data_IF_439251045781
#
_entry.id   IF_439251045781
#
_cell.length_a   1.000
_cell.length_b   1.000
_cell.length_c   1.000
_cell.angle_alpha   90.00
_cell.angle_beta   90.00
_cell.angle_gamma   90.00
#
_symmetry.space_group_name_H-M   'P 1'
#
loop_
_entity.id
_entity.type
_entity.pdbx_description
1 polymer ?
#
# COMPACT_ATOMS: atom_id res chain seq x y z
N UNK A 1 2.59 -19.63 -20.86
CA UNK A 1 3.63 -19.42 -19.77
C UNK A 1 4.24 -18.30 -19.16
N UNK A 2 5.04 -18.13 -17.98
CA UNK A 2 5.14 -16.64 -17.51
C UNK A 2 6.53 -16.14 -18.04
N UNK A 3 6.99 -15.13 -18.19
CA UNK A 3 8.40 -14.81 -18.10
C UNK A 3 8.61 -13.45 -17.07
N UNK A 4 9.56 -13.76 -16.21
CA UNK A 4 9.99 -12.76 -15.34
C UNK A 4 11.48 -12.51 -15.06
N UNK A 5 11.66 -11.12 -14.65
CA UNK A 5 12.74 -10.80 -14.56
C UNK A 5 12.52 -9.62 -13.79
N UNK A 6 14.29 -9.10 -13.13
CA UNK A 6 14.07 -7.67 -12.52
C UNK A 6 14.05 -6.62 -13.29
N UNK A 7 13.21 -5.26 -13.23
CA UNK A 7 12.32 -4.48 -13.91
C UNK A 7 13.51 -3.67 -15.19
N UNK A 8 14.98 -3.43 -14.08
CA UNK A 8 16.14 -3.03 -14.59
C UNK A 8 16.68 -3.53 -15.69
N UNK A 9 16.65 -4.92 -15.96
CA UNK A 9 17.74 -5.53 -16.74
C UNK A 9 16.57 -6.41 -17.36
N UNK A 10 14.96 -6.22 -17.79
CA UNK A 10 14.29 -7.05 -18.70
C UNK A 10 14.65 -6.11 -19.83
N UNK A 11 14.15 -7.22 -21.18
CA UNK A 11 13.99 -6.43 -22.59
C UNK A 11 12.63 -6.28 -23.25
N UNK A 12 12.28 -6.78 -22.04
CA UNK A 12 10.60 -6.39 -22.76
C UNK A 12 9.44 -5.61 -21.67
N UNK A 13 8.61 -5.05 -22.56
CA UNK A 13 7.56 -4.52 -21.57
C UNK A 13 6.97 -5.28 -20.49
N UNK A 14 6.39 -5.38 -19.44
CA UNK A 14 6.21 -6.01 -18.55
C UNK A 14 4.44 -5.90 -18.23
N UNK A 15 3.89 -6.75 -17.93
CA UNK A 15 2.68 -6.50 -18.13
C UNK A 15 2.31 -6.05 -16.15
N UNK A 16 2.81 -6.97 -15.10
CA UNK A 16 2.72 -7.04 -14.30
C UNK A 16 3.73 -6.50 -13.00
N UNK A 17 4.23 -5.48 -12.54
CA UNK A 17 5.02 -5.25 -11.51
C UNK A 17 4.68 -6.00 -9.99
N UNK A 18 5.30 -6.50 -9.47
CA UNK A 18 5.52 -7.46 -7.98
C UNK A 18 6.66 -6.39 -7.33
N UNK A 19 6.24 -5.76 -5.94
CA UNK A 19 7.14 -5.22 -5.15
C UNK A 19 7.28 -5.56 -4.22
N UNK A 20 8.34 -6.52 -3.59
CA UNK A 20 8.33 -6.99 -2.41
C UNK A 20 9.00 -5.62 -1.55
N UNK A 21 7.56 -5.36 -0.61
CA UNK A 21 8.51 -4.19 0.36
C UNK A 21 7.60 -4.71 1.97
N UNK A 22 8.43 -3.77 3.06
CA UNK A 22 7.52 -4.09 4.61
C UNK A 22 6.43 -3.12 4.43
N UNK A 23 5.77 -3.08 5.40
CA UNK A 23 4.40 -2.07 5.69
C UNK A 23 4.51 -0.79 5.02
N UNK A 24 5.53 -0.30 5.80
CA UNK A 24 5.64 1.10 5.74
C UNK A 24 5.31 1.80 4.04
N UNK A 25 6.65 0.71 3.18
CA UNK A 25 6.87 0.95 1.90
C UNK A 25 4.92 0.60 1.32
N UNK A 26 4.72 -0.11 1.30
CA UNK A 26 3.52 -0.98 0.93
C UNK A 26 2.15 0.23 1.40
N UNK A 27 2.23 0.95 2.23
CA UNK A 27 1.52 2.22 2.43
C UNK A 27 1.40 3.12 1.62
N UNK A 28 2.84 3.52 1.28
CA UNK A 28 3.31 4.69 0.30
C UNK A 28 2.52 4.08 -1.01
N UNK A 29 2.66 3.08 -1.43
CA UNK A 29 2.03 2.46 -2.97
C UNK A 29 0.36 2.58 -2.68
N UNK A 30 -0.51 2.28 -1.51
CA UNK A 30 -1.81 1.91 -1.88
C UNK A 30 -1.99 3.75 -1.47
N UNK A 31 -0.97 4.83 -1.24
CA UNK A 31 -1.43 5.98 -0.42
C UNK A 31 -1.24 6.60 -2.18
N UNK A 32 -0.50 6.37 -3.05
CA UNK A 32 -0.36 6.30 -4.45
C UNK A 32 -1.55 6.05 -5.10
N UNK A 33 -1.86 5.29 -5.16
CA UNK A 33 -3.09 4.35 -5.87
C UNK A 33 -4.66 5.13 -5.65
N UNK A 34 -4.56 5.38 -4.43
CA UNK A 34 -5.66 6.16 -3.72
C UNK A 34 -5.30 7.64 -3.53
N UNK A 35 -4.81 8.01 -4.32
CA UNK A 35 -4.23 9.82 -4.32
C UNK A 35 -5.82 10.07 -5.10
N UNK A 36 -5.74 9.52 -6.31
CA UNK A 36 -6.53 10.09 -7.34
C UNK A 36 -7.94 9.42 -7.19
N UNK A 37 -7.98 7.97 -6.90
CA UNK A 37 -9.22 7.39 -6.82
C UNK A 37 -9.77 7.57 -6.13
N UNK A 38 -9.58 7.94 -4.69
CA UNK A 38 -10.23 8.08 -3.30
C UNK A 38 -10.39 6.42 -2.86
N UNK A 39 -11.07 6.19 -1.91
CA UNK A 39 -11.75 4.70 -1.55
C UNK A 39 -11.10 4.41 -0.70
N UNK A 40 -11.07 2.64 -0.96
CA UNK A 40 -10.31 1.26 -0.60
C UNK A 40 -9.70 0.62 -1.02
N UNK A 41 -8.67 0.29 -0.88
CA UNK A 41 -8.08 -1.22 -1.63
C UNK A 41 -8.69 -2.27 -0.56
N UNK A 42 -9.25 -3.15 -1.95
CA UNK A 42 -9.24 -4.36 -1.41
C UNK A 42 -8.45 -5.54 -1.44
N UNK A 43 -8.30 -6.31 -0.09
CA UNK A 43 -7.55 -7.25 -0.64
C UNK A 43 -8.70 -8.91 0.41
N UNK A 44 -8.14 -9.80 -0.68
CA UNK A 44 -8.39 -11.10 -0.27
C UNK A 44 -7.45 -12.15 -0.62
N UNK A 45 -6.86 -12.73 0.31
CA UNK A 45 -5.79 -13.97 0.91
C UNK A 45 -5.99 -15.03 1.49
N UNK A 46 -5.59 -16.36 0.65
CA UNK A 46 -5.97 -17.60 2.10
C UNK A 46 -4.37 -17.59 2.42
N UNK A 47 -3.51 -16.77 2.38
CA UNK A 47 -1.51 -16.79 3.22
C UNK A 47 -0.72 -18.30 2.63
N UNK A 48 -1.38 -18.65 1.37
CA UNK A 48 -0.47 -19.99 1.02
C UNK A 48 -1.09 -19.58 -0.29
N UNK A 49 0.21 -20.51 -1.43
CA UNK A 49 -0.10 -20.23 -3.37
C UNK A 49 -0.45 -19.41 -3.41
N UNK A 50 0.37 -18.12 -2.87
CA UNK A 50 0.76 -16.84 -3.30
C UNK A 50 1.33 -16.21 -4.55
N UNK A 51 1.42 -16.81 -5.08
CA UNK A 51 1.76 -16.80 -6.45
C UNK A 51 0.36 -16.66 -7.61
N UNK A 52 -0.72 -17.40 -7.30
CA UNK A 52 -1.71 -17.23 -8.06
C UNK A 52 -2.97 -16.11 -7.55
N UNK A 53 -2.54 -15.35 -6.14
CA UNK A 53 -3.23 -14.35 -5.36
C UNK A 53 -2.47 -13.07 -6.09
N UNK A 54 -1.15 -13.22 -6.01
CA UNK A 54 -0.15 -11.84 -6.26
C UNK A 54 -0.32 -11.61 -7.69
N UNK A 55 -0.47 -12.60 -8.24
CA UNK A 55 0.09 -12.42 -10.24
C UNK A 55 -1.78 -12.58 -10.58
N UNK A 56 -2.55 -13.93 -10.64
CA UNK A 56 -3.86 -14.21 -11.22
C UNK A 56 -4.82 -12.77 -11.24
N UNK A 57 -4.68 -12.51 -9.76
CA UNK A 57 -6.13 -11.34 -9.14
C UNK A 57 -5.76 -10.29 -9.81
N UNK A 58 -4.04 -9.57 -9.73
CA UNK A 58 -4.27 -8.51 -10.47
C UNK A 58 -3.87 -8.85 -12.17
N UNK A 59 -3.90 -10.08 -12.50
CA UNK A 59 -3.92 -9.79 -14.38
C UNK A 59 -5.64 -9.66 -14.44
N UNK A 60 -6.70 -10.74 -13.62
CA UNK A 60 -8.10 -10.36 -13.51
C UNK A 60 -8.64 -9.25 -13.55
N UNK A 61 -8.52 -8.51 -12.82
CA UNK A 61 -8.88 -7.71 -12.28
C UNK A 61 -8.43 -6.48 -12.50
N UNK A 62 -7.33 -6.26 -13.32
CA UNK A 62 -6.60 -5.16 -13.51
C UNK A 62 -6.00 -3.77 -12.64
N UNK A 63 -6.26 -4.13 -11.48
CA UNK A 63 -6.31 -3.60 -9.96
C UNK A 63 -5.12 -4.02 -9.02
N UNK A 64 -4.83 -3.20 -8.50
CA UNK A 64 -3.67 -3.13 -7.33
C UNK A 64 -4.25 -4.22 -6.28
N UNK A 65 -3.49 -5.31 -6.27
CA UNK A 65 -3.18 -6.69 -5.29
C UNK A 65 -2.07 -6.12 -4.39
N UNK A 66 -2.79 -6.50 -2.82
CA UNK A 66 -2.31 -6.65 -1.61
C UNK A 66 -1.69 -8.10 -1.54
N UNK A 67 -0.26 -8.43 -1.12
CA UNK A 67 -0.99 -10.08 -0.58
C UNK A 67 0.37 -10.19 0.86
N UNK A 68 0.33 -11.16 1.08
CA UNK A 68 1.37 -11.34 2.34
C UNK A 68 1.90 -12.14 1.72
N UNK A 69 3.34 -12.57 1.78
CA UNK A 69 3.97 -13.88 1.05
C UNK A 69 3.83 -15.21 2.03
N UNK A 70 3.93 -16.01 1.48
CA UNK A 70 3.38 -17.30 2.02
C UNK A 70 4.64 -18.24 2.85
N UNK A 71 4.45 -19.30 2.81
CA UNK A 71 5.60 -20.32 3.95
C UNK A 71 6.66 -20.45 2.29
N UNK A 72 6.47 -20.63 1.21
CA UNK A 72 7.15 -20.88 0.21
C UNK A 72 8.36 -19.45 -0.06
N UNK A 73 7.56 -18.15 -0.35
CA UNK A 73 8.52 -16.92 -0.01
C UNK A 73 9.11 -16.71 1.08
N UNK A 74 9.32 -16.96 2.34
CA UNK A 74 10.01 -17.54 3.42
C UNK A 74 11.04 -18.35 2.84
N UNK A 75 10.88 -19.29 2.82
CA UNK A 75 11.76 -20.38 2.84
C UNK A 75 12.75 -19.96 1.51
N UNK A 76 12.16 -20.05 0.35
CA UNK A 76 12.84 -19.75 -1.02
C UNK A 76 13.06 -18.32 -1.46
N UNK A 77 12.70 -17.73 -1.01
CA UNK A 77 12.51 -16.08 -1.29
C UNK A 77 12.83 -15.58 -0.26
N UNK A 78 12.87 -15.99 0.38
CA UNK A 78 13.99 -15.25 1.61
C UNK A 78 12.91 -14.00 2.12
N UNK A 79 11.53 -14.05 2.08
CA UNK A 79 10.44 -12.98 2.26
C UNK A 79 10.54 -12.92 4.05
N UNK A 80 10.83 -11.59 4.46
CA UNK A 80 10.85 -11.43 5.91
C UNK A 80 9.70 -11.39 6.35
N UNK A 81 9.29 -11.10 8.07
CA UNK A 81 8.35 -10.88 8.78
C UNK A 81 7.59 -9.63 8.37
N UNK A 82 8.60 -8.78 7.96
CA UNK A 82 7.74 -7.65 7.70
C UNK A 82 7.16 -7.20 6.16
N UNK A 83 7.77 -8.50 5.15
CA UNK A 83 7.28 -8.03 4.33
C UNK A 83 5.70 -8.41 3.80
N UNK A 84 5.45 -7.52 2.61
CA UNK A 84 4.42 -7.55 2.00
C UNK A 84 4.36 -7.76 0.22
N UNK A 85 3.59 -7.90 -0.61
CA UNK A 85 3.67 -8.21 -2.01
C UNK A 85 2.77 -6.90 -2.73
N UNK A 86 3.30 -6.47 -3.12
CA UNK A 86 2.14 -5.11 -3.92
C UNK A 86 2.31 -5.38 -5.70
N UNK A 87 1.28 -6.06 -5.89
CA UNK A 87 1.14 -6.66 -7.52
C UNK A 87 0.37 -5.55 -8.23
N UNK A 88 1.33 -4.90 -9.35
CA UNK A 88 1.02 -3.57 -9.94
C UNK A 88 0.73 -3.60 -11.55
N UNK A 89 -0.45 -3.80 -12.35
CA UNK A 89 -0.62 -3.81 -13.39
C UNK A 89 0.05 -2.52 -14.20
N UNK A 90 1.06 -3.11 -15.18
CA UNK A 90 1.78 -2.09 -15.69
C UNK A 90 1.38 -0.35 -15.85
N UNK A 91 0.11 -0.52 -16.72
CA UNK A 91 -0.52 1.06 -16.71
C UNK A 91 -0.79 1.17 -15.98
N UNK A 92 -1.08 0.98 -14.82
CA UNK A 92 -1.23 2.06 -13.14
C UNK A 92 0.14 2.57 -12.92
N UNK A 93 1.27 1.66 -13.16
CA UNK A 93 2.34 2.51 -12.49
C UNK A 93 2.90 4.29 -12.10
N UNK A 94 2.91 4.48 -13.40
CA UNK A 94 2.86 6.21 -13.39
C UNK A 94 2.32 7.09 -12.99
N UNK A 95 0.47 6.68 -12.67
CA UNK A 95 -0.65 7.21 -11.96
C UNK A 95 -0.21 7.04 -10.54
N UNK A 96 0.39 5.94 -10.16
CA UNK A 96 1.06 5.45 -8.56
C UNK A 96 1.82 6.44 -8.15
N UNK A 97 2.95 6.53 -9.08
CA UNK A 97 4.47 7.40 -8.66
C UNK A 97 3.39 8.30 -8.31
N UNK A 98 2.81 9.24 -9.14
CA UNK A 98 2.59 10.59 -9.40
C UNK A 98 1.72 10.66 -8.10
N UNK A 99 0.72 9.85 -7.61
CA UNK A 99 0.13 10.21 -6.42
C UNK A 99 1.23 9.65 -5.41
N UNK A 100 2.15 9.06 -5.06
CA UNK A 100 3.44 8.83 -4.26
C UNK A 100 3.44 10.08 -3.88
N UNK A 101 3.72 11.06 -5.10
CA UNK A 101 5.10 12.32 -5.30
C UNK A 101 3.90 13.08 -4.34
N UNK A 102 2.82 13.36 -4.92
CA UNK A 102 1.65 13.95 -4.48
C UNK A 102 1.81 14.10 -3.08
N UNK A 103 0.83 13.20 -2.52
CA UNK A 103 1.15 12.65 -0.79
C UNK A 103 2.48 12.94 -0.42
N UNK A 104 3.83 12.37 -1.06
CA UNK A 104 4.88 12.85 -0.04
C UNK A 104 4.77 14.65 -0.09
N UNK A 105 4.82 15.34 -0.92
CA UNK A 105 4.32 16.98 -0.88
C UNK A 105 3.43 17.09 0.09
N UNK A 106 2.33 16.23 0.28
CA UNK A 106 1.15 16.96 1.21
C UNK A 106 2.04 16.74 2.86
N UNK A 107 3.39 15.89 3.02
CA UNK A 107 3.67 15.19 4.11
C UNK A 107 3.34 14.29 4.66
N UNK A 108 2.75 12.92 3.91
CA UNK A 108 3.17 11.76 4.02
C UNK A 108 4.37 11.37 3.26
N UNK A 109 5.67 11.08 4.21
CA UNK A 109 6.89 10.79 4.01
C UNK A 109 7.44 9.18 4.01
N UNK A 110 8.51 8.56 3.25
CA UNK A 110 8.77 7.66 3.95
C UNK A 110 10.32 7.61 3.80
N UNK A 111 11.44 7.54 4.98
CA UNK A 111 11.42 6.92 5.83
C UNK A 111 10.01 7.70 7.14
N UNK A 112 9.36 6.79 7.56
CA UNK A 112 8.21 7.46 8.22
C UNK A 112 8.58 7.92 9.57
N UNK A 113 8.62 9.23 9.75
CA UNK A 113 9.46 10.02 10.71
C UNK A 113 8.43 9.75 12.05
N UNK A 114 9.59 9.85 13.40
CA UNK A 114 8.81 9.78 14.21
C UNK A 114 8.52 11.15 15.14
N UNK A 115 7.59 10.79 16.03
CA UNK A 115 6.82 12.36 16.31
C UNK A 115 6.28 11.97 17.59
N UNK A 116 7.28 12.49 18.67
CA UNK A 116 7.35 12.51 20.17
C UNK A 116 6.33 13.43 21.16
N UNK A 117 6.02 14.16 20.72
CA UNK A 117 5.05 15.19 20.54
C UNK A 117 3.31 14.47 20.20
N UNK A 118 2.34 15.41 21.29
CA UNK A 118 1.46 14.63 20.75
C UNK A 118 0.96 15.25 19.15
N UNK A 119 -0.50 14.63 18.15
CA UNK A 119 -0.26 15.89 16.96
C UNK A 119 -0.69 16.21 17.69
N UNK A 120 -1.44 17.97 16.82
CA UNK A 120 -1.71 19.00 17.62
C UNK A 120 -3.18 18.69 17.12
N UNK A 121 -3.26 17.48 15.70
CA UNK A 121 -4.63 17.53 15.50
C UNK A 121 -5.91 16.73 16.59
N UNK A 122 -5.09 16.29 17.51
CA UNK A 122 -5.86 15.27 18.71
C UNK A 122 -5.99 16.22 19.48
N UNK A 123 -5.11 17.24 19.66
CA UNK A 123 -5.23 18.01 20.65
C UNK A 123 -6.52 19.47 20.47
N UNK A 124 -7.00 19.30 19.09
CA UNK A 124 -7.69 20.11 18.52
C UNK A 124 -9.11 19.17 18.80
N UNK A 125 -8.98 18.43 18.27
CA UNK A 125 -10.01 17.12 18.36
C UNK A 125 -10.61 17.09 19.64
N UNK A 126 -9.79 16.96 20.32
CA UNK A 126 -10.48 16.88 21.89
C UNK A 126 -11.25 17.87 22.52
N UNK A 127 -10.94 19.39 22.08
CA UNK A 127 -11.43 20.31 22.42
C UNK A 127 -13.10 20.32 21.68
N UNK A 128 -12.91 20.14 20.18
CA UNK A 128 -14.19 19.53 19.95
C UNK A 128 -15.29 18.82 20.11
N UNK A 129 -14.75 17.57 20.98
CA UNK A 129 -14.97 16.47 21.24
C UNK A 129 -15.96 17.32 22.69
N UNK A 130 -14.98 17.90 23.47
CA UNK A 130 -15.30 18.50 24.86
C UNK A 130 -16.47 19.79 24.76
N UNK A 131 -16.65 20.14 23.59
CA UNK A 131 -17.57 21.88 23.56
C UNK A 131 -18.97 20.79 22.76
N UNK A 132 -18.87 20.12 21.98
CA UNK A 132 -20.21 18.92 21.96
C UNK A 132 -20.56 18.54 22.90
N UNK A 133 -20.00 17.82 24.04
CA UNK A 133 -20.31 17.02 24.83
C UNK A 133 -21.39 17.86 26.10
N UNK A 134 -20.52 18.94 25.77
CA UNK A 134 -20.94 19.96 26.64
C UNK A 134 -22.58 20.87 26.36
N UNK A 135 -22.43 21.00 24.90
CA UNK A 135 -23.95 21.27 24.32
C UNK A 135 -24.55 20.28 24.27
N UNK A 136 -24.73 19.25 24.51
CA UNK A 136 -25.48 18.21 25.09
C UNK A 136 -26.01 17.68 26.31
N UNK A 137 -25.04 18.65 27.06
CA UNK A 137 -25.63 18.23 28.47
C UNK A 137 -27.17 19.63 29.30
N UNK A 138 -26.71 20.26 27.94
CA UNK A 138 -27.22 22.02 28.47
C UNK A 138 -28.71 21.75 27.68
N UNK A 139 -28.91 20.78 27.28
CA UNK A 139 -30.36 19.86 26.38
C UNK A 139 -30.81 19.20 27.81
#
# INVERSE_FOLDING_TARGET
AIVSGALGRIDFEPDLVLIWGNSAQIMRIIQGYLWKRGGRVKMSTFCDGVCADAITNAIITQDLQISFPCLGDRRFGNATDSDLIGSIPFDMVDEIILGMEKTHKAGTRYPIPFQMSTPKFFVKLKKQLDKTKRSKTAK
#
